data_IF_952190127436
#
_entry.id   IF_952190127436
#
_cell.length_a   1.000
_cell.length_b   1.000
_cell.length_c   1.000
_cell.angle_alpha   90.00
_cell.angle_beta   90.00
_cell.angle_gamma   90.00
#
_symmetry.space_group_name_H-M   'P 1'
#
loop_
_entity.id
_entity.type
_entity.pdbx_description
1 polymer ?
#
# COMPACT_ATOMS: atom_id res chain seq x y z
N UNK A 1 11.49 -1.25 -16.20
CA UNK A 1 11.64 -0.20 -14.74
C UNK A 1 10.85 -1.41 -13.99
N UNK A 2 11.47 -1.84 -12.86
CA UNK A 2 11.19 -2.46 -11.77
C UNK A 2 9.49 -2.20 -10.97
N UNK A 3 8.35 -3.20 -10.80
CA UNK A 3 7.53 -2.53 -10.29
C UNK A 3 7.55 -1.62 -8.75
N UNK A 4 7.00 -1.05 -8.66
CA UNK A 4 7.46 -0.25 -7.14
C UNK A 4 6.76 -1.31 -5.95
N UNK A 5 6.04 -2.11 -6.72
CA UNK A 5 5.09 -2.93 -5.51
C UNK A 5 5.76 -3.19 -4.42
N UNK A 6 6.78 -3.78 -4.84
CA UNK A 6 7.69 -5.03 -3.59
C UNK A 6 8.19 -3.82 -2.31
N UNK A 7 8.51 -2.61 -2.71
CA UNK A 7 9.34 -1.75 -1.79
C UNK A 7 7.68 -0.83 -1.47
N UNK A 8 6.91 -0.43 -1.62
CA UNK A 8 5.68 0.14 -1.30
C UNK A 8 4.97 -0.96 -0.44
N UNK A 9 4.80 -2.02 -0.66
CA UNK A 9 4.33 -3.05 0.40
C UNK A 9 5.24 -3.27 1.95
N UNK A 10 6.47 -3.69 1.08
CA UNK A 10 7.52 -3.62 2.73
C UNK A 10 7.02 -2.49 3.28
N UNK A 11 7.15 -0.94 2.38
CA UNK A 11 7.16 0.04 3.28
C UNK A 11 5.77 0.42 4.31
N UNK A 12 4.49 -0.52 3.57
CA UNK A 12 3.39 0.10 4.70
C UNK A 12 3.01 -0.71 5.41
N UNK A 13 3.75 -2.39 5.26
CA UNK A 13 4.14 -2.94 6.14
C UNK A 13 4.77 -3.02 7.20
N UNK A 14 5.96 -2.18 7.43
CA UNK A 14 6.93 -2.15 8.62
C UNK A 14 6.15 -0.78 9.52
N UNK A 15 5.44 0.30 8.63
CA UNK A 15 4.99 1.11 9.03
C UNK A 15 3.59 1.11 9.94
N UNK A 16 2.78 -0.10 9.82
CA UNK A 16 2.05 -0.83 10.24
C UNK A 16 2.16 -1.84 11.29
N UNK A 17 3.61 -1.89 11.93
CA UNK A 17 4.29 -2.71 12.87
C UNK A 17 3.91 -4.68 12.41
N UNK A 18 3.60 -4.46 11.31
CA UNK A 18 2.92 -6.15 10.75
C UNK A 18 4.32 -7.24 10.40
N UNK A 19 4.18 -7.80 11.25
CA UNK A 19 5.09 -9.60 10.23
C UNK A 19 4.70 -9.93 8.97
N UNK A 20 5.13 -10.03 7.86
CA UNK A 20 4.68 -10.76 7.05
C UNK A 20 3.69 -12.07 6.87
N UNK A 21 4.41 -12.95 8.26
CA UNK A 21 3.09 -13.53 8.51
C UNK A 21 2.06 -13.26 9.25
N UNK A 22 1.80 -12.04 10.14
CA UNK A 22 0.85 -11.76 10.53
C UNK A 22 -0.11 -11.08 9.36
N UNK A 23 0.53 -10.22 8.10
CA UNK A 23 0.15 -9.66 7.33
C UNK A 23 -0.87 -10.97 6.38
N UNK A 24 0.12 -12.04 6.36
CA UNK A 24 -0.66 -12.74 5.28
C UNK A 24 -1.47 -13.72 6.09
N UNK A 25 -1.68 -13.68 7.83
CA UNK A 25 -2.74 -14.59 7.88
C UNK A 25 -4.29 -13.22 8.29
N UNK A 26 -4.11 -12.45 8.23
CA UNK A 26 -5.37 -11.18 7.84
C UNK A 26 -5.93 -11.30 6.93
N UNK A 27 -4.85 -11.89 5.92
CA UNK A 27 -5.65 -11.77 4.55
C UNK A 27 -5.94 -13.27 4.44
N UNK A 28 -6.42 -13.70 5.44
CA UNK A 28 -6.86 -15.32 4.95
C UNK A 28 -5.73 -16.29 4.58
N UNK A 29 -4.67 -16.17 4.38
CA UNK A 29 -3.83 -17.50 4.16
C UNK A 29 -3.35 -18.11 5.00
N UNK A 30 -3.32 -19.20 4.52
CA UNK A 30 -2.64 -20.31 5.18
C UNK A 30 -1.02 -19.78 6.18
N UNK A 31 -1.21 -19.96 7.12
CA UNK A 31 -0.15 -19.63 8.38
C UNK A 31 1.20 -20.53 7.74
N UNK A 32 1.01 -21.51 7.52
CA UNK A 32 2.63 -22.02 7.23
C UNK A 32 3.08 -21.61 6.12
N UNK A 33 2.36 -20.87 4.68
CA UNK A 33 2.54 -20.12 3.64
C UNK A 33 2.56 -19.15 3.52
N UNK A 34 2.02 -18.48 4.86
CA UNK A 34 1.59 -17.07 4.52
C UNK A 34 2.86 -15.96 5.05
N UNK A 35 3.90 -16.08 5.29
CA UNK A 35 4.96 -15.50 5.32
C UNK A 35 6.07 -15.77 4.53
N UNK A 36 5.92 -16.98 3.57
CA UNK A 36 6.76 -16.91 1.99
C UNK A 36 6.15 -16.64 1.03
N UNK A 37 4.63 -16.44 0.87
CA UNK A 37 3.86 -15.66 -0.12
C UNK A 37 3.80 -14.31 0.02
N UNK A 38 4.04 -13.52 1.14
CA UNK A 38 4.33 -12.07 1.88
C UNK A 38 5.77 -11.90 1.02
N UNK A 39 6.73 -13.02 1.38
CA UNK A 39 8.14 -12.62 1.00
C UNK A 39 8.35 -12.54 -0.42
N UNK A 40 7.37 -13.40 -1.29
CA UNK A 40 7.69 -13.25 -2.33
C UNK A 40 7.18 -11.80 -3.53
N UNK A 41 5.92 -11.49 -2.67
CA UNK A 41 5.78 -10.22 -2.90
C UNK A 41 6.54 -8.96 -2.48
N UNK A 42 7.57 -8.90 -1.42
CA UNK A 42 8.00 -7.58 -1.21
C UNK A 42 9.38 -8.05 -2.00
N UNK A 43 10.14 -9.40 -2.19
CA UNK A 43 10.98 -9.56 -3.24
C UNK A 43 10.46 -8.92 -4.79
N UNK A 44 8.93 -9.47 -5.32
CA UNK A 44 8.89 -8.76 -6.40
C UNK A 44 9.21 -10.13 -7.27
N UNK A 45 9.13 -11.32 -6.49
CA UNK A 45 9.20 -12.95 -7.20
C UNK A 45 8.16 -12.94 -7.78
N UNK A 46 6.82 -12.63 -7.04
CA UNK A 46 5.21 -12.38 -7.86
C UNK A 46 4.71 -11.48 -7.42
N UNK A 47 3.69 -11.24 -7.71
CA UNK A 47 3.07 -9.58 -7.88
C UNK A 47 1.69 -10.65 -7.58
N UNK A 48 0.95 -10.16 -7.01
CA UNK A 48 -0.59 -10.12 -6.62
C UNK A 48 -1.39 -9.29 -7.98
N UNK A 49 -2.90 -10.02 -8.22
CA UNK A 49 -3.84 -9.59 -8.66
C UNK A 49 -4.03 -8.47 -8.00
N UNK A 50 -4.93 -7.51 -8.90
CA UNK A 50 -5.33 -5.97 -8.24
C UNK A 50 -6.40 -6.27 -7.19
N UNK A 51 -6.87 -7.41 -6.86
CA UNK A 51 -8.11 -7.72 -5.70
C UNK A 51 -6.80 -7.98 -4.67
N UNK A 52 -6.39 -8.99 -4.67
CA UNK A 52 -5.09 -8.73 -3.70
C UNK A 52 -4.15 -7.49 -3.11
N UNK A 53 -4.01 -7.47 -4.02
CA UNK A 53 -3.15 -5.93 -3.73
C UNK A 53 -4.08 -4.83 -3.16
N UNK A 54 -5.27 -4.81 -3.35
CA UNK A 54 -6.45 -4.04 -2.87
C UNK A 54 -6.46 -4.16 -1.41
N UNK A 55 -6.99 -5.58 -1.33
CA UNK A 55 -7.23 -6.47 0.31
C UNK A 55 -5.38 -5.98 1.37
N UNK A 56 -4.40 -5.98 0.49
CA UNK A 56 -3.62 -5.87 1.52
C UNK A 56 -2.95 -4.05 1.91
N UNK A 57 -3.82 -3.25 0.47
CA UNK A 57 -3.80 -1.60 1.45
C UNK A 57 -4.73 -1.38 2.13
N UNK A 58 -6.16 -2.12 2.31
CA UNK A 58 -6.96 -2.07 2.87
C UNK A 58 -6.82 -2.34 4.60
N UNK A 59 -6.12 -3.63 4.44
CA UNK A 59 -5.41 -4.64 5.56
C UNK A 59 -4.23 -3.67 6.12
N UNK A 60 -3.32 -2.83 5.49
CA UNK A 60 -2.52 -2.17 5.58
C UNK A 60 -2.90 -0.41 6.44
N UNK A 61 -3.77 -0.16 6.12
CA UNK A 61 -4.69 1.45 5.81
C UNK A 61 -3.77 2.28 5.19
N UNK A 62 -3.53 1.96 3.82
CA UNK A 62 -3.00 2.75 2.87
C UNK A 62 -3.59 2.74 1.61
N UNK A 63 -3.94 3.87 0.87
CA UNK A 63 -4.48 3.37 -0.78
C UNK A 63 -4.20 2.97 -1.82
N UNK A 64 -5.00 1.97 -1.97
CA UNK A 64 -4.19 0.75 -3.09
C UNK A 64 -2.96 1.54 -4.43
N UNK A 65 -3.17 2.75 -4.37
CA UNK A 65 -2.68 3.07 -5.50
C UNK A 65 -1.41 3.70 -4.72
N UNK A 66 -1.17 3.30 -3.57
CA UNK A 66 0.55 4.11 -2.81
C UNK A 66 1.39 2.71 -3.31
N UNK A 67 0.73 1.69 -3.61
CA UNK A 67 0.93 0.39 -3.69
C UNK A 67 1.48 0.07 -4.98
N UNK A 68 1.45 1.13 -6.17
CA UNK A 68 1.95 1.10 -7.60
C UNK A 68 2.49 2.72 -7.90
N UNK A 69 2.80 3.91 -6.49
CA UNK A 69 3.56 4.84 -6.61
C UNK A 69 5.14 4.56 -6.56
N UNK A 70 5.73 5.22 -8.03
CA UNK A 70 6.91 4.90 -8.04
C UNK A 70 7.48 6.54 -7.64
N UNK A 71 6.93 7.58 -7.77
CA UNK A 71 7.41 8.37 -7.09
C UNK A 71 6.91 8.64 -5.35
N UNK A 72 8.49 9.05 -4.77
CA UNK A 72 8.11 9.31 -3.10
C UNK A 72 7.46 10.44 -2.85
N UNK A 73 7.44 11.73 -3.44
CA UNK A 73 6.60 12.68 -3.31
C UNK A 73 5.04 12.33 -2.97
N UNK A 74 4.79 11.80 -4.67
CA UNK A 74 3.50 11.39 -4.94
C UNK A 74 2.96 10.41 -3.93
N UNK A 75 4.02 9.71 -3.13
CA UNK A 75 3.33 8.38 -2.59
C UNK A 75 3.31 8.63 -0.92
N UNK A 76 3.95 10.13 -0.60
CA UNK A 76 3.79 10.79 0.67
C UNK A 76 2.77 11.22 0.65
N UNK A 77 1.80 12.01 -0.63
CA UNK A 77 0.79 12.43 -0.34
C UNK A 77 -0.53 11.93 -0.49
N UNK A 78 0.08 10.59 -1.14
CA UNK A 78 -1.27 9.62 -1.08
C UNK A 78 -2.22 9.22 0.33
N UNK A 79 -0.92 8.51 0.98
CA UNK A 79 -0.45 8.33 2.45
C UNK A 79 -1.51 9.50 3.48
N UNK A 80 -0.78 10.81 3.16
CA UNK A 80 -1.43 11.68 3.67
C UNK A 80 -2.95 11.94 3.41
N UNK A 81 -3.51 11.99 2.17
CA UNK A 81 -4.33 12.12 1.79
C UNK A 81 -5.55 11.44 2.35
N UNK A 82 -4.91 9.97 2.04
CA UNK A 82 -5.78 8.79 2.63
C UNK A 82 -6.46 8.51 4.04
N UNK A 83 -5.54 9.57 4.60
CA UNK A 83 -5.90 10.00 6.42
C UNK A 83 -6.94 11.32 6.73
N UNK A 84 -7.22 11.85 5.65
CA UNK A 84 -7.84 12.97 5.49
C UNK A 84 -9.40 12.77 5.67
N UNK A 85 -11.05 12.81 6.10
CA UNK A 85 -11.90 12.85 5.84
C UNK A 85 -11.84 13.62 4.37
N UNK A 86 -13.24 12.79 3.34
CA UNK A 86 -13.27 13.41 1.80
C UNK A 86 -13.23 15.31 1.52
N UNK A 87 -14.31 15.92 2.65
CA UNK A 87 -14.31 17.09 2.68
C UNK A 87 -12.63 17.67 2.70
N UNK A 88 -11.74 17.14 3.62
CA UNK A 88 -10.43 17.90 3.59
C UNK A 88 -9.65 17.58 2.55
N UNK A 89 -10.07 16.44 1.93
CA UNK A 89 -9.35 15.71 0.38
C UNK A 89 -9.60 17.07 -0.51
N UNK A 90 -10.93 17.26 -0.60
CA UNK A 90 -11.43 18.35 -1.60
C UNK A 90 -11.04 19.45 -1.25
N UNK A 91 -10.88 20.15 -0.26
CA UNK A 91 -9.95 21.27 -0.19
C UNK A 91 -8.86 21.59 -0.54
N UNK A 92 -8.20 20.60 -0.31
CA UNK A 92 -6.50 20.26 -0.53
C UNK A 92 -6.17 20.51 -2.16
N UNK A 93 -7.67 19.34 -2.86
CA UNK A 93 -7.64 19.17 -4.07
C UNK A 93 -7.96 21.01 -4.80
N UNK A 94 -8.36 21.82 -4.32
CA UNK A 94 -8.91 22.60 -4.56
C UNK A 94 -8.37 23.70 -4.90
N UNK A 95 -7.56 23.68 -3.50
CA UNK A 95 -5.93 24.81 -2.95
C UNK A 95 -5.02 24.49 -4.24
N UNK A 96 -4.30 23.20 -4.74
CA UNK A 96 -3.60 22.71 -5.58
C UNK A 96 -3.96 23.46 -6.50
N UNK A 97 -5.59 23.46 -7.50
CA UNK A 97 -5.75 23.54 -8.51
C UNK A 97 -5.96 25.27 -8.91
N UNK A 98 -5.53 25.61 -7.66
CA UNK A 98 -6.20 27.59 -7.41
C UNK A 98 -4.26 28.39 -8.34
N UNK A 99 -3.33 26.99 -7.73
CA UNK A 99 -2.03 27.09 -8.27
C UNK A 99 -1.96 27.47 -9.51
N UNK A 100 -2.22 26.84 -10.55
CA UNK A 100 -2.22 26.04 -11.77
C UNK A 100 -3.31 27.38 -13.19
#
# INVERSE_FOLDING_TARGET
>A
MESPFPIRLRAARKVAGMTQQQLGINLGMDPNTASARLNQYEKGKHAPDYQTAKRLADELGVPVAYLYCDNDLLASLLLALGKLPPNKQQELLDEIRADF
#
